data_IF_296499941748
#
_entry.id   IF_296499941748
#
_cell.length_a   1.000
_cell.length_b   1.000
_cell.length_c   1.000
_cell.angle_alpha   90.00
_cell.angle_beta   90.00
_cell.angle_gamma   90.00
#
_symmetry.space_group_name_H-M   'P 1'
#
loop_
_entity.id
_entity.type
_entity.pdbx_description
1 polymer ?
#
# COMPACT_ATOMS: atom_id res chain seq x y z
N UNK A 1 -1.62 4.75 -25.95
CA UNK A 1 -2.70 6.21 -25.87
C UNK A 1 -1.75 6.87 -25.12
N UNK A 2 -1.99 8.61 -25.78
CA UNK A 2 -1.51 9.46 -24.66
C UNK A 2 -2.68 10.17 -24.26
N UNK A 3 -2.59 10.87 -22.98
CA UNK A 3 -3.40 11.98 -22.13
C UNK A 3 -4.47 12.45 -22.90
N UNK A 4 -4.30 12.84 -23.96
CA UNK A 4 -5.34 13.94 -25.19
C UNK A 4 -5.72 12.34 -25.89
N UNK A 5 -5.57 11.87 -26.75
CA UNK A 5 -6.27 10.60 -26.60
C UNK A 5 -6.91 10.04 -26.27
N UNK A 6 -6.86 9.94 -24.53
CA UNK A 6 -7.87 9.32 -23.76
C UNK A 6 -8.83 9.98 -23.64
N UNK A 7 -8.43 11.73 -23.33
CA UNK A 7 -9.86 13.05 -23.36
C UNK A 7 -10.79 12.78 -24.26
N UNK A 8 -10.12 12.69 -25.87
CA UNK A 8 -10.79 12.63 -26.49
C UNK A 8 -11.77 11.15 -26.82
N UNK A 9 -11.28 9.89 -26.25
CA UNK A 9 -11.81 8.36 -26.59
C UNK A 9 -12.74 8.65 -25.00
N UNK A 10 -12.60 9.54 -24.42
CA UNK A 10 -14.16 9.22 -22.99
C UNK A 10 -15.19 10.39 -23.07
N UNK A 11 -14.71 11.24 -24.56
CA UNK A 11 -15.67 12.68 -24.62
C UNK A 11 -15.45 13.62 -23.63
N UNK A 12 -14.37 13.85 -22.81
CA UNK A 12 -14.16 15.11 -21.94
C UNK A 12 -14.50 16.15 -21.99
N UNK A 13 -14.80 17.27 -21.88
CA UNK A 13 -15.04 18.70 -22.55
C UNK A 13 -14.19 19.19 -21.45
N UNK A 14 -12.32 19.18 -21.17
CA UNK A 14 -11.20 19.37 -20.19
C UNK A 14 -11.07 21.34 -20.22
N UNK A 15 -11.19 21.94 -19.27
CA UNK A 15 -10.99 23.19 -19.14
C UNK A 15 -9.64 23.52 -19.11
N UNK A 16 -8.70 22.77 -17.87
CA UNK A 16 -7.93 22.65 -17.13
C UNK A 16 -6.85 20.93 -16.96
N UNK A 17 -5.59 20.91 -17.13
CA UNK A 17 -5.01 19.98 -16.78
C UNK A 17 -4.06 19.74 -16.30
N UNK A 18 -3.83 19.21 -15.51
CA UNK A 18 -2.38 19.17 -14.47
C UNK A 18 -2.03 17.67 -13.94
N UNK A 19 -0.79 17.17 -14.45
CA UNK A 19 -0.52 15.59 -13.95
C UNK A 19 0.00 15.83 -12.68
N UNK A 20 -0.33 14.65 -11.77
CA UNK A 20 -0.22 14.24 -10.78
C UNK A 20 1.15 14.11 -10.39
N UNK A 21 2.09 14.44 -9.69
CA UNK A 21 3.66 14.06 -9.69
C UNK A 21 3.54 12.87 -8.66
N UNK A 22 4.72 12.12 -8.51
CA UNK A 22 4.93 11.03 -7.46
C UNK A 22 4.05 9.66 -7.41
N UNK A 23 3.47 9.59 -8.86
CA UNK A 23 2.97 8.12 -9.28
C UNK A 23 4.10 7.29 -9.85
N UNK A 24 3.88 6.58 -9.02
CA UNK A 24 5.47 5.56 -9.84
C UNK A 24 4.96 4.56 -10.52
N UNK A 25 3.99 3.94 -10.56
CA UNK A 25 3.54 2.73 -10.95
C UNK A 25 1.89 3.03 -12.29
N UNK A 26 1.25 3.73 -12.26
CA UNK A 26 0.30 4.97 -12.92
C UNK A 26 0.62 6.09 -13.76
N UNK A 27 0.35 6.42 -14.61
CA UNK A 27 -0.17 8.01 -14.81
C UNK A 27 -1.25 8.35 -14.71
N UNK A 28 -1.71 9.74 -13.81
CA UNK A 28 -2.21 10.37 -13.27
C UNK A 28 -2.86 11.46 -13.96
N UNK A 29 -3.73 12.63 -14.33
CA UNK A 29 -3.82 13.53 -14.43
C UNK A 29 -4.85 13.72 -13.82
N UNK A 30 -4.84 15.31 -13.13
CA UNK A 30 -6.10 15.76 -12.42
C UNK A 30 -6.99 16.95 -13.77
N UNK A 31 -8.00 16.45 -14.14
CA UNK A 31 -8.86 17.20 -15.05
C UNK A 31 -10.08 18.28 -14.28
N UNK A 32 -9.79 19.85 -14.65
CA UNK A 32 -10.87 20.45 -14.49
C UNK A 32 -12.19 20.32 -16.09
N UNK A 33 -13.47 19.43 -15.66
CA UNK A 33 -14.26 19.86 -16.83
C UNK A 33 -14.63 21.02 -17.11
N UNK A 34 -15.41 21.18 -18.19
CA UNK A 34 -15.88 22.56 -18.53
C UNK A 34 -17.14 23.50 -17.17
N UNK A 35 -17.55 22.18 -17.02
CA UNK A 35 -19.01 22.61 -16.37
C UNK A 35 -18.20 22.11 -14.58
N UNK A 36 -16.92 22.79 -14.10
CA UNK A 36 -16.55 22.71 -13.27
C UNK A 36 -16.50 21.62 -12.35
N UNK A 37 -16.60 20.46 -12.85
CA UNK A 37 -16.36 18.94 -12.04
C UNK A 37 -14.90 18.35 -12.03
N UNK A 38 -14.13 18.16 -11.11
CA UNK A 38 -12.91 18.03 -11.26
C UNK A 38 -13.15 15.79 -11.48
N UNK A 39 -11.92 15.67 -11.92
CA UNK A 39 -11.87 14.29 -12.41
C UNK A 39 -10.50 13.86 -12.57
N UNK A 40 -10.10 12.47 -11.95
CA UNK A 40 -8.96 12.09 -12.30
C UNK A 40 -8.57 11.02 -13.30
N UNK A 41 -7.87 11.08 -14.68
CA UNK A 41 -8.16 10.80 -15.44
C UNK A 41 -6.40 10.00 -15.19
N UNK A 42 -6.70 8.04 -14.38
CA UNK A 42 -5.63 7.21 -14.26
C UNK A 42 -5.54 6.39 -15.28
N UNK A 43 -3.69 5.87 -15.83
CA UNK A 43 -3.75 5.14 -16.54
C UNK A 43 -2.51 4.34 -16.09
N UNK A 44 -2.93 3.23 -15.43
CA UNK A 44 -2.02 2.05 -15.08
C UNK A 44 -1.11 1.68 -15.94
N UNK A 45 -0.14 1.14 -15.49
CA UNK A 45 1.35 0.60 -16.50
C UNK A 45 1.46 -0.49 -16.70
N UNK A 46 0.45 -1.47 -16.38
CA UNK A 46 -0.23 -2.75 -17.21
C UNK A 46 -1.49 -3.08 -16.46
N UNK A 47 -1.62 -3.98 -17.65
CA UNK A 47 -3.11 -4.79 -17.15
C UNK A 47 -3.94 -5.18 -15.93
N UNK A 48 -2.80 -5.81 -15.47
CA UNK A 48 -2.76 -6.59 -14.29
C UNK A 48 -3.17 -5.52 -12.68
N UNK A 49 -2.95 -4.70 -13.06
CA UNK A 49 -3.06 -3.22 -12.28
C UNK A 49 -4.50 -2.46 -12.34
N UNK A 50 -4.67 -2.61 -13.55
CA UNK A 50 -6.16 -2.07 -13.99
C UNK A 50 -7.37 -2.82 -13.79
N UNK A 51 -6.88 -4.40 -13.57
CA UNK A 51 -8.04 -5.41 -12.85
C UNK A 51 -8.28 -5.50 -11.81
N UNK A 52 -7.13 -5.24 -10.87
CA UNK A 52 -7.08 -5.34 -9.57
C UNK A 52 -7.91 -4.35 -9.18
N UNK A 53 -7.38 -3.03 -9.30
CA UNK A 53 -7.73 -1.52 -8.76
C UNK A 53 -9.39 -1.35 -9.23
N UNK A 54 -9.81 -1.89 -10.85
CA UNK A 54 -11.20 -2.15 -11.09
C UNK A 54 -12.02 -2.82 -9.68
N UNK A 55 -11.77 -4.37 -9.60
CA UNK A 55 -11.75 -5.02 -9.07
C UNK A 55 -12.51 -4.92 -7.01
N UNK A 56 -11.63 -3.94 -6.96
CA UNK A 56 -11.16 -3.58 -5.64
C UNK A 56 -12.17 -2.33 -5.60
N UNK A 57 -12.41 -1.13 -6.34
CA UNK A 57 -13.18 -0.30 -6.48
C UNK A 57 -14.49 -0.87 -5.81
N UNK A 58 -14.60 -1.66 -6.48
CA UNK A 58 -16.13 -1.71 -7.34
C UNK A 58 -16.66 -2.88 -5.67
N UNK A 59 -15.40 -3.51 -5.13
CA UNK A 59 -15.72 -5.01 -4.11
C UNK A 59 -15.72 -4.07 -2.51
N UNK A 60 -15.19 -2.88 -2.47
CA UNK A 60 -15.00 -1.84 -1.23
C UNK A 60 -15.82 -0.52 -1.36
N UNK A 61 -17.08 -0.28 -2.69
CA UNK A 61 -18.11 0.22 -2.73
C UNK A 61 -18.62 0.35 -1.27
N UNK A 62 -19.04 1.50 -0.39
CA UNK A 62 -19.77 0.73 1.05
C UNK A 62 -19.44 0.96 2.14
N UNK A 63 -18.13 -0.13 2.18
CA UNK A 63 -17.44 -0.30 3.04
C UNK A 63 -16.54 0.60 3.60
N UNK A 64 -15.80 1.40 2.66
CA UNK A 64 -14.67 2.63 2.84
C UNK A 64 -14.77 3.58 1.89
N UNK A 65 -14.59 5.17 1.75
CA UNK A 65 -14.91 5.85 1.31
C UNK A 65 -13.82 5.58 -0.34
N UNK A 66 -14.73 5.17 -1.20
CA UNK A 66 -13.47 4.93 -2.62
C UNK A 66 -14.14 5.73 -4.08
N UNK A 67 -13.21 6.27 -4.74
CA UNK A 67 -13.62 6.92 -5.90
C UNK A 67 -14.58 6.20 -6.85
N UNK A 68 -15.23 6.71 -7.12
CA UNK A 68 -16.37 6.17 -7.69
C UNK A 68 -15.64 5.98 -9.67
N UNK A 69 -15.81 4.74 -10.31
CA UNK A 69 -15.63 4.90 -11.85
C UNK A 69 -16.80 5.90 -12.68
N UNK A 70 -16.46 6.46 -13.30
CA UNK A 70 -17.25 7.77 -14.09
C UNK A 70 -17.45 7.07 -15.36
N UNK A 71 -16.23 6.32 -15.92
CA UNK A 71 -15.95 6.35 -16.87
C UNK A 71 -14.52 4.81 -17.28
N UNK A 72 -14.67 3.78 -17.68
CA UNK A 72 -13.38 3.25 -17.84
C UNK A 72 -13.27 2.42 -19.50
N UNK A 73 -11.94 2.24 -19.81
CA UNK A 73 -11.76 1.69 -20.88
C UNK A 73 -10.85 -0.02 -20.17
N UNK A 74 -11.16 -1.24 -20.59
CA UNK A 74 -10.53 -1.81 -20.26
C UNK A 74 -9.28 -2.66 -21.34
N UNK A 75 -8.30 -3.38 -20.61
CA UNK A 75 -6.62 -3.49 -21.39
C UNK A 75 -7.21 -4.28 -22.75
N UNK A 76 -6.66 -3.89 -23.89
CA UNK A 76 -6.78 -4.47 -24.83
C UNK A 76 -5.64 -4.06 -25.54
N UNK A 77 -5.41 -3.17 -26.92
CA UNK A 77 -3.81 -2.37 -27.47
C UNK A 77 -3.67 -1.51 -26.80
N UNK A 78 -3.97 -1.02 -25.54
CA UNK A 78 -3.44 -0.57 -24.82
C UNK A 78 -3.83 -1.14 -23.36
N UNK A 79 -3.30 -0.64 -21.91
CA UNK A 79 -2.90 -1.02 -20.38
C UNK A 79 -4.35 -0.80 -19.66
N UNK A 80 -5.60 0.11 -20.84
CA UNK A 80 -6.83 0.37 -20.18
C UNK A 80 -6.83 1.87 -19.15
N UNK A 81 -7.70 2.46 -18.95
CA UNK A 81 -7.76 3.50 -18.25
C UNK A 81 -9.36 4.03 -17.81
N UNK A 82 -8.90 4.83 -16.34
CA UNK A 82 -10.36 5.23 -15.90
C UNK A 82 -10.22 6.58 -15.70
N UNK A 83 -11.40 6.99 -16.00
CA UNK A 83 -12.24 8.10 -15.84
C UNK A 83 -12.74 8.13 -13.82
N UNK A 84 -12.01 8.80 -12.95
CA UNK A 84 -12.48 8.66 -11.69
C UNK A 84 -13.12 9.76 -11.09
N UNK A 85 -13.99 10.15 -10.26
CA UNK A 85 -14.34 10.77 -9.47
C UNK A 85 -13.33 11.45 -8.62
N UNK A 86 -13.10 12.51 -8.26
CA UNK A 86 -12.76 13.91 -6.75
C UNK A 86 -13.28 12.96 -5.88
N UNK A 87 -12.53 12.58 -4.88
CA UNK A 87 -12.96 12.60 -3.60
C UNK A 87 -12.71 13.59 -2.67
N UNK A 88 -13.68 14.34 -1.80
CA UNK A 88 -12.69 15.63 -0.82
C UNK A 88 -11.92 15.17 -0.18
N UNK A 89 -11.33 16.59 -0.05
CA UNK A 89 -9.91 16.15 0.70
C UNK A 89 -8.34 16.09 0.34
N UNK A 90 -7.31 16.12 1.14
CA UNK A 90 -6.19 16.29 0.72
C UNK A 90 -5.51 15.07 1.80
N UNK A 91 -4.35 14.32 1.14
CA UNK A 91 -3.56 13.66 2.33
C UNK A 91 -3.06 14.48 3.19
N UNK A 92 -3.56 13.93 4.41
CA UNK A 92 -3.00 15.02 5.70
C UNK A 92 -1.70 15.40 5.58
N UNK A 93 -1.28 16.66 5.91
CA UNK A 93 -0.09 17.10 6.01
C UNK A 93 -0.14 17.42 7.94
N UNK A 94 -1.08 17.44 8.76
CA UNK A 94 -0.92 17.53 10.32
C UNK A 94 -1.77 16.16 10.86
N UNK A 95 -1.52 16.16 12.34
CA UNK A 95 -2.44 15.16 12.62
C UNK A 95 -2.81 14.87 13.98
N UNK A 96 -3.94 14.82 14.16
CA UNK A 96 -4.53 14.62 15.71
C UNK A 96 -4.82 13.66 15.80
N UNK A 97 -5.04 13.02 16.97
CA UNK A 97 -5.45 11.56 17.58
C UNK A 97 -6.62 11.15 17.07
N UNK A 98 -7.88 12.28 16.84
CA UNK A 98 -8.51 11.81 16.41
C UNK A 98 -8.81 11.42 14.97
N UNK A 99 -8.23 12.02 14.06
CA UNK A 99 -7.66 11.69 12.69
C UNK A 99 -7.20 10.42 12.79
N UNK A 100 -5.77 10.01 13.77
CA UNK A 100 -4.89 9.07 13.78
C UNK A 100 -5.90 7.85 14.23
N UNK A 101 -6.65 7.99 15.24
CA UNK A 101 -7.96 6.78 15.83
C UNK A 101 -8.42 6.54 14.14
N UNK A 102 -9.52 7.77 13.82
CA UNK A 102 -10.44 6.95 12.18
C UNK A 102 -9.17 6.77 11.11
N UNK A 103 -8.28 6.47 10.99
CA UNK A 103 -7.21 5.98 10.18
C UNK A 103 -7.65 4.87 10.75
N UNK A 104 -7.18 4.26 11.79
CA UNK A 104 -7.53 2.80 12.68
C UNK A 104 -8.49 2.56 11.92
N UNK A 105 -9.49 2.90 12.11
CA UNK A 105 -10.99 2.64 12.18
C UNK A 105 -11.31 2.16 10.48
N UNK A 106 -10.81 3.02 9.85
CA UNK A 106 -10.82 2.73 8.42
C UNK A 106 -10.30 1.54 7.89
N UNK A 107 -8.94 1.59 8.35
CA UNK A 107 -8.21 0.55 8.06
C UNK A 107 -8.75 -0.94 8.50
N UNK A 108 -9.63 -0.72 10.04
CA UNK A 108 -10.70 -1.86 10.05
C UNK A 108 -11.25 -2.16 9.70
N UNK A 109 -12.50 -1.38 9.09
CA UNK A 109 -13.33 -1.36 8.13
C UNK A 109 -12.91 -1.95 6.75
N UNK A 110 -11.96 -1.81 6.06
CA UNK A 110 -11.12 -2.65 5.03
C UNK A 110 -10.66 -3.96 5.23
N UNK A 111 -10.62 -3.80 6.44
CA UNK A 111 -10.15 -5.66 6.85
C UNK A 111 -11.36 -6.68 7.19
N UNK A 112 -13.01 -5.99 7.03
CA UNK A 112 -13.62 -6.15 7.70
C UNK A 112 -14.60 -7.25 5.93
N UNK A 113 -13.63 -6.40 5.16
CA UNK A 113 -13.93 -7.43 3.27
C UNK A 113 -13.35 -8.65 3.03
N UNK A 114 -13.73 -9.69 4.02
CA UNK A 114 -13.19 -10.99 3.66
C UNK A 114 -13.41 -11.93 2.33
N UNK A 115 -12.48 -12.67 1.81
CA UNK A 115 -12.39 -13.29 1.00
C UNK A 115 -12.16 -15.21 1.36
N UNK A 116 -12.68 -15.81 0.82
CA UNK A 116 -12.52 -17.33 0.81
C UNK A 116 -11.63 -17.76 0.74
N UNK A 117 -10.27 -16.86 -0.28
CA UNK A 117 -8.69 -17.51 -0.58
C UNK A 117 -8.37 -16.67 -0.62
N UNK A 118 -6.35 -16.31 -0.46
CA UNK A 118 -5.82 -15.62 -1.20
C UNK A 118 -5.92 -15.58 -2.43
N UNK A 119 -5.74 -14.36 -2.60
CA UNK A 119 -5.98 -13.93 -4.17
C UNK A 119 -5.66 -12.58 -4.90
N UNK A 120 -6.38 -12.43 -5.97
CA UNK A 120 -6.52 -10.97 -6.78
C UNK A 120 -7.23 -11.17 -7.71
N UNK A 121 -7.61 -9.68 -7.84
CA UNK A 121 -9.00 -9.23 -9.41
C UNK A 121 -7.70 -9.74 -10.18
N UNK A 122 -8.13 -10.29 -11.32
CA UNK A 122 -7.50 -10.36 -13.06
C UNK A 122 -8.86 -10.30 -14.25
N UNK A 123 -8.25 -10.41 -15.07
CA UNK A 123 -9.37 -10.00 -16.64
C UNK A 123 -10.54 -11.14 -16.21
N UNK A 124 -10.36 -12.00 -15.77
CA UNK A 124 -11.25 -13.22 -15.42
C UNK A 124 -12.07 -13.20 -14.10
N UNK A 125 -11.69 -12.20 -13.42
CA UNK A 125 -12.54 -11.92 -12.13
C UNK A 125 -11.82 -12.78 -11.59
N UNK A 126 -12.08 -12.78 -9.90
CA UNK A 126 -11.21 -13.09 -8.81
C UNK A 126 -10.14 -14.42 -8.83
N UNK A 127 -8.99 -14.07 -8.42
CA UNK A 127 -8.14 -15.34 -9.05
C UNK A 127 -7.94 -15.69 -7.78
N UNK A 128 -8.14 -16.68 -7.26
CA UNK A 128 -7.42 -17.48 -6.35
C UNK A 128 -5.94 -18.06 -6.21
N UNK A 129 -4.97 -17.99 -5.33
CA UNK A 129 -3.78 -18.36 -5.62
C UNK A 129 -3.45 -19.54 -5.27
N UNK A 130 -2.70 -21.00 -6.11
CA UNK A 130 -2.83 -21.73 -6.29
C UNK A 130 -2.16 -22.86 -5.03
N UNK A 131 -1.82 -21.20 -3.95
CA UNK A 131 -1.14 -22.10 -3.01
C UNK A 131 -1.59 -21.38 -2.05
N UNK A 132 -2.47 -22.02 -0.90
CA UNK A 132 -3.28 -20.79 -0.11
C UNK A 132 -2.45 -21.01 1.14
N UNK A 133 -0.86 -20.28 1.19
CA UNK A 133 0.12 -19.96 2.13
C UNK A 133 0.81 -18.66 1.69
N UNK A 134 0.16 -17.80 2.86
CA UNK A 134 0.18 -16.19 2.67
C UNK A 134 1.73 -16.11 3.12
N UNK A 135 2.38 -16.45 4.40
CA UNK A 135 3.91 -16.09 4.19
C UNK A 135 5.09 -16.76 3.39
N UNK A 136 4.70 -18.28 2.56
CA UNK A 136 5.32 -18.18 1.18
C UNK A 136 5.14 -17.41 -0.22
N UNK A 137 3.55 -17.05 0.13
CA UNK A 137 3.83 -15.94 -1.04
C UNK A 137 4.68 -14.34 -0.97
N UNK A 138 5.00 -14.11 0.49
CA UNK A 138 5.51 -13.08 0.91
C UNK A 138 7.03 -13.22 0.58
N UNK A 139 7.37 -14.58 1.44
CA UNK A 139 8.87 -14.97 0.88
C UNK A 139 9.57 -14.66 -0.37
N UNK A 140 8.43 -15.27 -1.44
CA UNK A 140 8.58 -15.50 -2.76
C UNK A 140 8.75 -13.76 -3.34
N UNK A 141 8.21 -13.04 -2.50
CA UNK A 141 8.73 -11.58 -3.08
C UNK A 141 9.83 -11.14 -3.10
N UNK A 142 10.18 -11.44 -1.76
CA UNK A 142 11.78 -11.46 -1.03
C UNK A 142 12.43 -12.19 -1.83
N UNK A 143 12.28 -13.50 -2.19
CA UNK A 143 13.76 -13.97 -2.99
C UNK A 143 13.71 -13.37 -4.12
N UNK A 144 12.50 -13.06 -4.72
CA UNK A 144 12.75 -12.27 -6.16
C UNK A 144 13.47 -11.01 -6.14
N UNK A 145 13.85 -10.31 -5.16
CA UNK A 145 14.71 -8.91 -4.80
C UNK A 145 16.05 -10.06 -4.50
N UNK A 146 16.35 -10.91 -3.44
CA UNK A 146 18.00 -11.59 -3.30
C UNK A 146 18.75 -11.42 -4.64
N UNK A 147 18.63 -11.73 -5.60
CA UNK A 147 19.89 -11.50 -6.52
C UNK A 147 20.55 -9.73 -6.70
N UNK A 148 19.63 -9.23 -6.11
CA UNK A 148 19.95 -7.67 -6.46
C UNK A 148 20.58 -7.42 -4.81
N UNK A 149 20.10 -7.83 -4.28
CA UNK A 149 20.29 -7.54 -2.63
C UNK A 149 21.81 -8.18 -2.63
N UNK A 150 22.13 -9.36 -2.81
CA UNK A 150 23.63 -9.71 -2.44
C UNK A 150 24.30 -9.22 -3.47
N UNK A 151 24.15 -8.57 -4.51
CA UNK A 151 24.84 -8.12 -5.42
C UNK A 151 25.42 -7.28 -4.44
N UNK A 152 24.88 -6.08 -3.95
CA UNK A 152 25.00 -5.01 -2.95
C UNK A 152 25.62 -4.65 -1.51
N UNK A 153 24.87 -5.69 -0.63
CA UNK A 153 25.26 -5.51 0.84
C UNK A 153 26.29 -6.32 1.22
N UNK A 154 27.28 -5.80 2.14
CA UNK A 154 28.05 -6.57 2.44
C UNK A 154 27.58 -7.86 3.10
N UNK A 155 27.98 -9.31 2.66
CA UNK A 155 27.69 -10.38 3.43
C UNK A 155 27.48 -11.17 4.35
N UNK A 156 28.17 -10.15 5.55
CA UNK A 156 27.80 -10.58 7.73
C UNK A 156 26.57 -9.52 7.41
N UNK A 157 26.71 -8.57 6.74
CA UNK A 157 25.42 -7.57 7.30
C UNK A 157 23.65 -8.51 6.93
N UNK A 158 24.14 -9.08 5.18
CA UNK A 158 23.00 -9.24 5.33
C UNK A 158 22.60 -11.04 6.05
N UNK A 159 23.83 -11.56 6.29
CA UNK A 159 23.93 -12.65 7.19
C UNK A 159 22.65 -12.27 8.38
N UNK A 160 23.42 -11.85 9.05
CA UNK A 160 22.82 -10.98 10.26
C UNK A 160 21.29 -10.51 10.27
N UNK A 161 20.80 -9.74 8.87
CA UNK A 161 19.38 -9.50 8.72
C UNK A 161 18.51 -10.81 8.41
N UNK A 162 19.03 -11.61 7.98
CA UNK A 162 18.71 -12.82 7.75
C UNK A 162 18.26 -13.57 8.50
N UNK A 163 19.20 -13.95 9.04
CA UNK A 163 18.96 -14.64 10.90
C UNK A 163 18.34 -13.84 11.89
N UNK A 164 18.00 -12.62 11.70
CA UNK A 164 17.36 -12.11 12.79
C UNK A 164 15.24 -11.98 11.85
N UNK A 165 15.13 -11.86 10.56
CA UNK A 165 14.08 -12.50 9.78
C UNK A 165 13.38 -13.77 10.69
N UNK A 166 14.66 -14.47 10.45
CA UNK A 166 14.18 -16.17 11.11
C UNK A 166 13.89 -16.26 12.02
N UNK A 167 14.22 -15.85 12.97
CA UNK A 167 14.24 -15.56 14.41
C UNK A 167 12.94 -14.77 14.59
N UNK A 168 12.60 -13.43 14.36
CA UNK A 168 11.37 -13.07 14.32
C UNK A 168 10.06 -13.65 13.84
N UNK A 169 10.22 -14.23 12.53
CA UNK A 169 9.39 -15.03 11.99
C UNK A 169 8.78 -16.13 13.29
N UNK A 170 9.71 -16.73 14.03
CA UNK A 170 9.05 -17.86 14.84
C UNK A 170 8.17 -17.24 15.76
N UNK A 171 7.82 -16.01 15.93
CA UNK A 171 6.97 -15.51 16.79
C UNK A 171 5.41 -14.95 16.01
N UNK A 172 5.76 -14.67 15.05
CA UNK A 172 4.33 -14.26 14.37
C UNK A 172 3.35 -15.69 14.40
N UNK A 173 2.22 -15.27 14.58
CA UNK A 173 1.25 -15.93 14.92
C UNK A 173 0.71 -16.21 13.36
N UNK A 174 -0.33 -17.63 13.27
CA UNK A 174 -0.75 -18.16 12.25
C UNK A 174 -1.43 -16.59 11.39
N UNK A 175 -1.28 -16.46 9.78
CA UNK A 175 -1.37 -15.63 9.39
C UNK A 175 -3.06 -15.43 9.30
N UNK A 176 -3.66 -14.56 9.28
CA UNK A 176 -4.85 -14.22 9.44
C UNK A 176 -5.60 -14.96 7.97
N UNK A 177 -6.78 -15.18 8.23
CA UNK A 177 -7.74 -15.54 7.21
C UNK A 177 -7.87 -14.33 6.09
N UNK A 178 -7.70 -14.53 4.70
CA UNK A 178 -7.92 -13.63 3.77
C UNK A 178 -9.04 -12.70 4.14
N UNK A 179 -8.29 -11.07 3.89
CA UNK A 179 -8.96 -10.03 3.85
C UNK A 179 -8.48 -8.69 3.08
N UNK A 180 -9.64 -8.12 2.50
CA UNK A 180 -9.19 -6.88 1.83
C UNK A 180 -7.92 -6.62 2.24
N UNK A 181 -6.59 -6.04 1.76
CA UNK A 181 -5.44 -5.88 1.89
C UNK A 181 -5.16 -5.24 1.04
N UNK A 182 -4.24 -3.70 1.74
CA UNK A 182 -3.99 -2.74 0.35
C UNK A 182 -2.69 -3.01 0.13
N UNK A 183 -2.14 -3.03 0.93
CA UNK A 183 -0.25 -3.55 0.65
C UNK A 183 0.18 -2.22 0.27
N UNK A 184 -0.18 -0.91 -0.02
CA UNK A 184 -0.01 0.60 0.34
C UNK A 184 -0.56 0.77 1.34
N UNK A 185 -1.32 1.02 2.20
CA UNK A 185 -2.14 1.92 3.06
C UNK A 185 -0.88 2.89 3.61
N UNK A 186 -1.09 4.05 3.50
CA UNK A 186 -0.07 5.13 4.15
C UNK A 186 -0.81 6.54 3.87
N UNK A 187 -0.76 7.47 4.45
CA UNK A 187 -1.12 8.74 4.55
C UNK A 187 -1.22 8.94 3.30
N UNK A 188 -0.16 9.12 2.18
CA UNK A 188 -0.70 9.56 0.88
C UNK A 188 -1.37 8.96 0.07
N UNK A 189 -1.93 7.81 0.37
CA UNK A 189 -2.99 7.10 -0.14
C UNK A 189 -4.20 7.46 0.96
N UNK A 190 -4.48 8.02 1.27
CA UNK A 190 -5.71 8.38 2.03
C UNK A 190 -6.03 10.44 1.94
N UNK A 191 -7.19 10.02 1.74
CA UNK A 191 -7.99 11.62 1.36
C UNK A 191 -8.25 12.43 2.62
N UNK A 192 -8.17 13.24 3.58
CA UNK A 192 -9.23 14.00 4.61
C UNK A 192 -9.54 15.13 4.57
N UNK A 193 -10.69 15.47 5.67
CA UNK A 193 -11.36 16.79 5.64
C UNK A 193 -11.51 16.96 6.89
N UNK A 194 -10.39 17.72 7.72
CA UNK A 194 -10.63 17.47 9.30
C UNK A 194 -10.10 16.50 9.91
N UNK A 195 -10.84 16.03 11.03
CA UNK A 195 -10.54 14.31 11.43
C UNK A 195 -11.14 13.92 10.90
N UNK A 196 -12.05 13.39 9.85
CA UNK A 196 -12.39 12.35 8.91
C UNK A 196 -11.17 11.99 7.32
N UNK A 197 -11.66 10.38 7.31
CA UNK A 197 -10.94 10.23 6.05
C UNK A 197 -12.13 10.31 5.36
N UNK A 198 -11.94 10.81 4.38
CA UNK A 198 -13.12 11.23 3.21
C UNK A 198 -12.23 10.66 1.72
N UNK A 199 -11.48 9.57 2.10
CA UNK A 199 -10.89 8.65 0.50
C UNK A 199 -9.88 8.09 1.34
N UNK A 200 -9.98 6.08 0.37
CA UNK A 200 -8.76 5.65 0.38
C UNK A 200 -8.74 5.37 -1.28
N UNK A 201 -7.19 5.72 -1.53
CA UNK A 201 -6.89 5.52 -2.92
C UNK A 201 -5.71 4.58 -3.21
N UNK A 202 -5.54 4.66 -4.77
CA UNK A 202 -4.47 3.70 -5.19
C UNK A 202 -4.73 2.07 -4.84
N UNK A 203 -5.83 1.48 -5.06
CA UNK A 203 -6.04 0.06 -5.03
C UNK A 203 -5.42 -1.00 -5.84
N UNK A 204 -4.52 -0.83 -6.82
CA UNK A 204 -3.24 -1.56 -7.68
C UNK A 204 -2.98 -2.66 -7.28
N UNK A 205 -2.41 -2.41 -5.98
CA UNK A 205 -1.97 -3.12 -5.15
C UNK A 205 -2.28 -3.96 -4.21
N UNK A 206 -3.61 -3.92 -3.75
CA UNK A 206 -4.57 -4.62 -3.43
C UNK A 206 -4.81 -5.80 -3.39
N UNK A 207 -5.45 -6.46 -2.79
CA UNK A 207 -5.53 -8.38 -2.99
C UNK A 207 -6.06 -8.77 -1.55
N UNK A 208 -6.88 -10.20 -1.63
CA UNK A 208 -7.06 -10.79 -0.55
C UNK A 208 -5.96 -11.11 0.11
N UNK A 209 -5.06 -10.62 1.14
CA UNK A 209 -4.13 -10.51 1.84
C UNK A 209 -4.20 -11.18 3.45
N UNK A 210 -3.11 -11.30 3.95
CA UNK A 210 -3.55 -11.52 5.67
C UNK A 210 -3.32 -9.73 5.89
N UNK A 211 -3.43 -9.57 6.87
CA UNK A 211 -3.81 -8.17 8.06
C UNK A 211 -2.57 -7.08 8.00
N UNK A 212 -1.69 -7.73 8.52
CA UNK A 212 0.04 -7.86 8.84
C UNK A 212 0.68 -7.24 7.85
N UNK A 213 0.12 -7.28 6.43
CA UNK A 213 0.48 -6.31 5.02
C UNK A 213 0.12 -4.55 5.66
N UNK A 214 -1.17 -4.44 6.23
CA UNK A 214 -0.95 -3.30 5.95
C UNK A 214 -0.46 -2.16 7.39
N UNK A 215 0.18 -2.50 8.29
CA UNK A 215 0.52 -1.87 9.12
C UNK A 215 1.75 -1.13 9.14
N UNK A 216 2.56 -1.59 8.34
CA UNK A 216 4.31 -1.35 8.44
C UNK A 216 4.31 0.07 8.15
N UNK A 217 3.44 0.57 6.73
CA UNK A 217 3.66 2.10 6.39
C UNK A 217 2.99 3.16 7.07
N UNK A 218 1.65 2.75 7.32
CA UNK A 218 0.98 3.36 8.45
C UNK A 218 1.70 4.22 9.69
N UNK A 219 1.77 3.19 9.81
CA UNK A 219 2.32 3.21 11.65
C UNK A 219 3.90 3.82 11.63
N UNK A 220 4.96 3.55 10.50
CA UNK A 220 5.74 4.25 9.72
C UNK A 220 5.71 6.00 10.16
N UNK A 221 4.85 6.17 9.00
CA UNK A 221 4.16 7.86 8.99
C UNK A 221 3.88 7.99 10.05
N UNK A 222 2.51 7.64 10.77
CA UNK A 222 2.14 8.09 12.32
C UNK A 222 3.26 8.01 13.08
N UNK A 223 4.49 7.52 12.92
CA UNK A 223 5.56 7.73 14.30
C UNK A 223 6.39 9.13 13.88
N UNK A 224 6.38 9.71 12.59
CA UNK A 224 6.74 11.17 12.30
C UNK A 224 6.21 12.06 13.67
N UNK A 225 4.93 12.02 13.58
CA UNK A 225 4.14 12.95 14.06
C UNK A 225 4.45 12.47 15.60
N UNK A 226 4.47 11.22 16.31
CA UNK A 226 4.68 10.77 17.63
C UNK A 226 4.33 9.90 17.65
N UNK A 227 4.65 8.92 19.18
CA UNK A 227 3.91 7.58 19.47
C UNK A 227 2.39 7.67 19.78
N UNK A 228 2.15 8.63 20.19
CA UNK A 228 0.49 9.01 20.92
C UNK A 228 -0.12 8.61 19.20
N UNK A 229 0.11 8.61 18.41
CA UNK A 229 -0.28 9.03 17.18
C UNK A 229 -0.64 7.65 16.63
N UNK A 230 0.36 6.77 17.19
CA UNK A 230 0.52 5.21 16.68
C UNK A 230 -0.69 4.20 17.46
N UNK A 231 -0.71 4.81 18.95
CA UNK A 231 -1.99 4.27 19.92
C UNK A 231 -2.86 5.25 20.01
N UNK A 232 -3.77 5.84 19.08
CA UNK A 232 -4.79 6.41 18.85
C UNK A 232 -5.27 5.73 17.89
N UNK A 233 -4.51 5.34 16.93
CA UNK A 233 -4.66 4.55 15.59
C UNK A 233 -4.43 2.96 15.99
N UNK A 234 -4.17 2.39 16.89
CA UNK A 234 -4.20 0.62 16.98
C UNK A 234 -5.91 1.27 18.00
N UNK A 235 -6.49 2.17 18.70
CA UNK A 235 -7.34 2.25 19.20
C UNK A 235 -8.48 2.38 18.30
N UNK A 236 -8.17 2.74 17.05
CA UNK A 236 -9.28 2.82 16.48
C UNK A 236 -9.48 1.83 15.50
N UNK A 237 -8.67 0.87 15.13
CA UNK A 237 -8.51 -0.11 14.76
C UNK A 237 -8.67 -1.60 15.53
N UNK A 238 -8.60 -1.76 16.68
CA UNK A 238 -8.89 -2.27 17.62
C UNK A 238 -10.84 -2.58 17.97
N UNK A 239 -11.63 -1.28 17.15
CA UNK A 239 -12.58 -1.56 17.17
C UNK A 239 -13.63 -2.60 16.83
N UNK A 240 -12.68 -3.18 15.81
CA UNK A 240 -13.46 -4.39 14.72
C UNK A 240 -12.37 -5.29 15.07
N UNK A 241 -11.07 -5.40 15.44
CA UNK A 241 -10.21 -5.84 15.15
C UNK A 241 -9.67 -5.95 16.58
N UNK A 242 -10.17 -6.23 17.79
CA UNK A 242 -9.23 -6.11 19.70
C UNK A 242 -8.05 -7.13 19.32
N UNK A 243 -8.11 -8.49 18.50
CA UNK A 243 -7.78 -9.13 19.09
C UNK A 243 -6.25 -9.04 17.94
N UNK A 244 -5.80 -8.56 17.04
CA UNK A 244 -4.98 -8.56 16.30
C UNK A 244 -3.76 -7.65 17.01
N UNK A 245 -2.58 -8.72 17.51
CA UNK A 245 -1.13 -8.21 17.58
C UNK A 245 -0.10 -7.42 17.16
N UNK A 246 -1.05 -6.07 16.76
CA UNK A 246 0.08 -5.24 15.83
C UNK A 246 1.33 -5.11 16.00
N UNK A 247 1.40 -5.10 17.48
CA UNK A 247 3.08 -5.14 17.85
C UNK A 247 4.35 -6.16 16.97
N UNK A 248 3.61 -7.73 17.23
CA UNK A 248 3.95 -8.46 17.24
C UNK A 248 4.69 -8.64 15.48
N UNK A 249 3.37 -8.31 14.93
CA UNK A 249 3.38 -7.79 13.33
C UNK A 249 4.74 -7.10 12.99
N UNK A 250 4.46 -5.75 13.40
CA UNK A 250 5.51 -4.82 13.48
C UNK A 250 6.73 -5.35 13.32
N UNK A 251 7.17 -6.11 14.86
CA UNK A 251 8.38 -6.68 15.04
C UNK A 251 9.22 -7.27 13.58
N UNK A 252 8.34 -7.77 13.25
CA UNK A 252 9.24 -8.62 11.94
C UNK A 252 8.82 -7.76 10.43
N UNK A 253 7.76 -7.20 9.99
CA UNK A 253 7.42 -6.39 8.67
C UNK A 253 8.20 -5.20 8.73
N UNK A 254 8.76 -4.74 9.98
CA UNK A 254 9.58 -3.36 9.68
C UNK A 254 10.48 -3.89 8.94
N UNK A 255 11.96 -4.73 9.42
CA UNK A 255 12.87 -4.99 9.21
C UNK A 255 12.77 -6.27 7.12
N UNK A 256 11.50 -6.76 7.65
CA UNK A 256 11.08 -7.46 6.19
C UNK A 256 11.06 -6.38 4.91
N UNK A 257 9.80 -5.22 5.58
CA UNK A 257 9.96 -4.34 4.25
C UNK A 257 10.63 -3.48 3.93
N UNK A 258 11.66 -3.35 4.97
CA UNK A 258 13.42 -2.67 4.27
C UNK A 258 13.78 -3.14 3.57
N UNK A 259 14.54 -4.69 3.87
CA UNK A 259 14.78 -5.46 2.98
C UNK A 259 14.19 -5.49 1.69
N UNK A 260 12.72 -5.66 1.59
CA UNK A 260 12.36 -5.64 0.26
C UNK A 260 12.45 -4.26 -0.34
N UNK A 261 12.12 -3.35 -0.28
CA UNK A 261 12.59 -1.66 -0.14
C UNK A 261 13.76 -1.77 -0.64
N UNK A 262 14.98 -1.88 -0.17
CA UNK A 262 16.25 -1.77 -0.36
C UNK A 262 16.44 -2.95 -2.24
N UNK A 263 16.11 -3.86 -1.80
CA UNK A 263 16.02 -5.11 -3.24
C UNK A 263 14.95 -4.04 -4.20
N UNK A 264 14.37 -3.45 -4.09
CA UNK A 264 13.27 -2.84 -5.11
C UNK A 264 14.21 -1.41 -5.73
N UNK A 265 14.82 -0.50 -4.87
CA UNK A 265 15.52 0.38 -5.09
C UNK A 265 16.58 0.12 -5.79
N UNK A 266 17.53 -1.14 -5.43
CA UNK A 266 18.85 -1.72 -6.40
C UNK A 266 18.03 -1.99 -7.98
N UNK A 267 17.02 -2.99 -7.72
CA UNK A 267 16.56 -3.42 -9.10
C UNK A 267 15.87 -1.86 -9.83
N UNK A 268 15.54 -1.01 -9.50
CA UNK A 268 14.95 -0.56 -10.46
C UNK A 268 15.92 0.76 -10.69
N UNK A 269 17.26 0.68 -9.80
CA UNK A 269 17.99 1.94 -10.31
C UNK A 269 18.91 2.66 -8.83
N UNK A 270 19.80 2.73 -8.52
CA UNK A 270 19.76 2.65 -7.33
C UNK A 270 20.57 4.51 -6.88
N UNK A 271 20.83 4.86 -8.20
CA UNK A 271 21.01 6.21 -7.88
C UNK A 271 19.69 7.14 -8.33
N UNK A 272 18.60 6.76 -8.62
CA UNK A 272 17.71 7.73 -8.84
C UNK A 272 16.28 7.41 -7.53
N UNK A 273 17.31 5.92 -6.76
CA UNK A 273 16.02 5.97 -5.70
C UNK A 273 17.24 5.78 -4.15
N UNK A 274 18.69 6.24 -4.04
CA UNK A 274 19.43 6.49 -3.23
C UNK A 274 18.97 7.03 -2.05
N UNK A 275 18.24 8.13 -2.20
CA UNK A 275 17.69 8.85 -0.77
C UNK A 275 17.05 7.98 -0.10
N UNK A 276 15.76 6.58 -0.50
CA UNK A 276 15.06 5.77 -0.34
C UNK A 276 15.41 4.50 0.06
N UNK A 277 17.20 4.05 -0.32
CA UNK A 277 17.63 3.30 -0.23
C UNK A 277 18.18 3.12 0.96
N UNK A 278 18.63 4.43 1.29
CA UNK A 278 19.81 5.08 2.50
C UNK A 278 18.58 4.69 3.63
N UNK A 279 17.72 5.20 3.89
CA UNK A 279 16.49 5.08 4.76
C UNK A 279 15.96 3.80 5.19
N UNK A 280 16.26 3.28 4.04
CA UNK A 280 15.90 1.33 4.64
C UNK A 280 17.11 1.06 4.63
N UNK A 281 18.17 1.42 5.10
CA UNK A 281 19.08 0.85 5.27
C UNK A 281 19.30 1.03 6.93
N UNK A 282 19.06 2.71 6.76
CA UNK A 282 19.31 2.91 8.46
C UNK A 282 18.07 2.43 9.24
N UNK A 283 17.14 1.84 8.31
CA UNK A 283 15.79 1.08 9.48
C UNK A 283 16.70 0.04 9.68
N UNK A 284 17.28 -1.06 8.74
CA UNK A 284 17.44 -1.96 9.13
C UNK A 284 18.52 -1.86 10.36
N UNK A 285 19.18 -0.89 10.02
CA UNK A 285 20.76 -0.62 11.29
C UNK A 285 19.99 -0.64 12.78
N UNK A 286 18.87 0.14 12.83
CA UNK A 286 18.19 0.50 13.68
C UNK A 286 17.57 -0.40 14.52
N UNK A 287 16.46 -1.52 13.86
CA UNK A 287 16.16 -2.61 14.21
C UNK A 287 17.09 -3.68 14.43
N UNK A 288 18.16 -3.66 14.03
CA UNK A 288 19.68 -4.91 14.35
C UNK A 288 20.33 -4.52 15.90
N UNK A 289 20.17 -3.00 16.23
CA UNK A 289 20.65 -2.55 17.01
C UNK A 289 19.87 -2.95 18.27
N UNK A 290 18.65 -2.85 18.22
CA UNK A 290 17.61 -3.04 19.38
C UNK A 290 17.36 -4.22 19.84
N UNK A 291 18.02 -4.97 19.59
CA UNK A 291 18.66 -6.50 20.20
C UNK A 291 19.14 -6.84 20.91
N UNK A 292 20.78 -5.74 20.64
CA UNK A 292 21.92 -5.87 21.49
C UNK A 292 21.90 -5.85 23.05
N UNK A 293 20.61 -4.68 23.18
CA UNK A 293 20.40 -3.58 24.52
C UNK A 293 19.48 -5.25 25.39
N UNK A 294 18.43 -6.14 24.43
CA UNK A 294 17.62 -6.48 25.17
C UNK A 294 18.44 -8.32 25.75
N UNK A 295 19.13 -8.60 24.99
CA UNK A 295 20.14 -10.27 25.48
C UNK A 295 21.58 -9.65 26.19
N UNK A 296 21.35 -8.41 26.86
CA UNK A 296 22.14 -8.19 27.86
C UNK A 296 21.88 -7.90 29.29
N UNK A 297 20.70 -8.52 29.50
CA UNK A 297 19.91 -8.46 31.08
C UNK A 297 19.56 -10.06 31.59
#
# INVERSE_FOLDING_TARGET
>A
MTRDEWIEHFQLDVAVCATVDESYSSEVDRLVLTDGQIVFLKRPYTAEKWYRERGWIHALEGVVPVPHILAEAAPGQTTGAFVLAALPGQAPITMTKKLAYEIGRTLAMLHTCTGEAYGEYTEDGFYAYPVQDWRRFQNKKLDGFMPFITSELDPVFLENIQTELVRREQSLPEPSRPVATHCDFRLANLLTVGDQVTGVIDFETTRYGAVEMDFTKIVRNLNTFGSDYVTAFQEGYATLHPDVPIETYLAYYRLWEALTAVGWCIKRGLEEHRSFFEENIALIEQELQTISISDGY
#
